data_IF_846066832184
#
_entry.id   IF_846066832184
#
_cell.length_a   1.000
_cell.length_b   1.000
_cell.length_c   1.000
_cell.angle_alpha   90.00
_cell.angle_beta   90.00
_cell.angle_gamma   90.00
#
_symmetry.space_group_name_H-M   'P 1'
#
loop_
_entity.id
_entity.type
_entity.pdbx_description
1 polymer ?
#
# COMPACT_ATOMS: atom_id res chain seq x y z
N UNK A 1 -10.77 15.09 21.83
CA UNK A 1 -10.35 13.94 21.87
C UNK A 1 -8.74 13.50 21.36
N UNK A 2 -7.75 13.22 22.36
CA UNK A 2 -6.68 12.93 22.22
C UNK A 2 -5.88 11.80 21.80
N UNK A 3 -5.43 11.86 20.35
CA UNK A 3 -4.92 10.26 19.98
C UNK A 3 -3.71 10.10 20.08
N UNK A 4 -3.05 9.45 21.38
CA UNK A 4 -1.61 8.92 21.49
C UNK A 4 -1.37 8.01 20.53
N UNK A 5 -0.10 8.58 19.80
CA UNK A 5 0.58 7.56 18.97
C UNK A 5 1.69 6.55 19.43
N UNK A 6 1.60 5.04 19.45
CA UNK A 6 2.87 4.34 19.98
C UNK A 6 3.58 4.16 19.12
N UNK A 7 4.95 3.89 19.56
CA UNK A 7 6.36 3.92 18.60
C UNK A 7 6.63 2.66 17.87
N UNK A 8 6.98 2.56 16.75
CA UNK A 8 7.36 1.00 16.41
C UNK A 8 8.58 -0.14 16.99
N UNK A 9 8.02 -1.07 17.07
CA UNK A 9 8.81 -2.26 18.14
C UNK A 9 9.72 -2.66 16.74
N UNK A 10 11.27 -2.80 17.75
CA UNK A 10 12.23 -3.49 17.21
C UNK A 10 12.59 -4.82 16.53
N UNK A 11 12.96 -4.58 15.13
CA UNK A 11 13.11 -5.80 14.05
C UNK A 11 13.60 -6.83 15.40
N UNK A 12 12.69 -8.11 14.85
CA UNK A 12 13.40 -9.34 15.46
C UNK A 12 13.80 -9.87 14.07
N UNK A 13 15.31 -10.33 14.34
CA UNK A 13 15.93 -11.24 12.97
C UNK A 13 15.56 -12.24 13.22
N UNK A 14 14.32 -12.44 12.04
CA UNK A 14 14.06 -14.28 11.39
C UNK A 14 15.22 -14.86 10.98
N UNK A 15 15.78 -15.82 12.28
CA UNK A 15 16.88 -16.32 11.68
C UNK A 15 16.36 -17.83 10.70
N UNK A 16 16.25 -17.48 9.30
CA UNK A 16 16.11 -18.59 8.31
C UNK A 16 17.06 -19.55 8.40
N UNK A 17 16.42 -20.65 9.10
CA UNK A 17 17.57 -22.06 9.16
C UNK A 17 16.67 -23.08 7.49
N UNK A 18 17.67 -22.63 6.46
CA UNK A 18 17.79 -23.40 5.27
C UNK A 18 17.95 -24.75 6.10
N UNK A 19 16.59 -25.67 5.51
CA UNK A 19 16.53 -27.04 5.56
C UNK A 19 15.87 -27.58 4.35
N UNK A 20 17.09 -27.37 3.52
CA UNK A 20 18.10 -28.22 2.22
C UNK A 20 17.37 -29.90 2.49
N UNK A 21 16.19 -30.33 2.11
CA UNK A 21 15.94 -31.68 2.66
C UNK A 21 16.53 -32.55 1.28
N UNK A 22 18.48 -32.90 1.51
CA UNK A 22 18.95 -33.97 0.82
C UNK A 22 18.11 -35.57 0.85
N UNK A 23 17.40 -35.94 -0.27
CA UNK A 23 17.06 -37.41 0.04
C UNK A 23 18.72 -37.76 -0.40
N UNK A 24 19.33 -38.54 0.48
CA UNK A 24 20.18 -39.53 0.84
C UNK A 24 19.64 -41.12 0.66
N UNK A 25 20.07 -40.86 -0.75
CA UNK A 25 20.46 -42.85 -1.01
C UNK A 25 21.15 -43.39 0.25
N UNK A 26 20.40 -45.03 1.23
CA UNK A 26 21.07 -44.82 1.74
C UNK A 26 21.88 -46.71 0.95
N UNK A 27 23.32 -45.75 0.67
CA UNK A 27 24.26 -47.11 0.23
C UNK A 27 24.44 -48.25 0.78
N UNK A 28 23.92 -48.07 2.31
CA UNK A 28 24.54 -49.43 3.57
C UNK A 28 24.27 -50.79 3.51
N UNK A 29 23.45 -51.15 2.24
CA UNK A 29 22.86 -52.75 1.91
C UNK A 29 23.69 -53.47 1.03
N UNK A 30 25.01 -53.04 1.18
CA UNK A 30 25.87 -54.40 0.10
C UNK A 30 27.40 -53.95 0.03
N UNK A 31 27.70 -54.07 1.51
CA UNK A 31 29.02 -54.94 1.67
C UNK A 31 29.11 -56.13 2.46
N UNK A 32 29.05 -57.39 1.95
CA UNK A 32 30.12 -58.35 2.46
C UNK A 32 31.39 -58.11 1.88
N UNK A 33 32.55 -58.40 2.30
CA UNK A 33 33.90 -58.33 2.35
C UNK A 33 34.23 -59.29 3.18
N UNK A 34 34.98 -60.26 2.91
CA UNK A 34 35.66 -61.35 4.10
C UNK A 34 36.59 -60.87 4.99
N UNK A 35 36.90 -60.82 5.88
CA UNK A 35 38.13 -61.42 6.12
C UNK A 35 38.26 -62.96 6.62
N UNK A 36 39.56 -63.83 6.49
CA UNK A 36 40.01 -65.10 6.70
C UNK A 36 40.77 -65.11 8.05
N UNK A 37 40.16 -66.10 8.79
CA UNK A 37 41.18 -66.67 9.84
C UNK A 37 40.68 -66.33 10.97
N UNK A 38 40.56 -67.90 11.60
CA UNK A 38 40.80 -68.95 13.15
C UNK A 38 39.41 -68.88 14.02
N UNK A 39 39.43 -70.29 13.31
CA UNK A 39 39.35 -71.33 14.47
C UNK A 39 38.42 -71.64 15.55
N UNK A 40 37.52 -72.60 15.71
CA UNK A 40 37.07 -72.90 17.33
C UNK A 40 36.00 -72.42 17.26
N UNK A 41 34.88 -72.25 16.98
CA UNK A 41 33.56 -72.48 17.48
C UNK A 41 32.59 -73.47 16.89
N UNK A 42 32.60 -74.69 17.28
CA UNK A 42 31.09 -75.56 16.81
C UNK A 42 30.09 -74.91 16.83
N UNK A 43 29.49 -74.36 16.43
CA UNK A 43 27.85 -74.30 15.84
C UNK A 43 27.29 -75.39 15.14
N UNK A 44 26.45 -76.15 15.72
CA UNK A 44 25.97 -77.45 15.61
C UNK A 44 25.30 -77.07 14.92
N UNK A 45 25.20 -77.12 13.08
CA UNK A 45 24.60 -76.69 11.96
C UNK A 45 23.55 -77.98 12.49
N UNK A 46 21.94 -78.38 12.92
CA UNK A 46 21.41 -79.10 12.96
C UNK A 46 20.56 -79.49 11.34
N UNK A 47 21.10 -81.00 10.92
CA UNK A 47 20.99 -81.44 9.77
C UNK A 47 19.40 -81.02 9.28
N UNK A 48 19.71 -80.21 8.20
CA UNK A 48 18.04 -80.32 7.80
C UNK A 48 18.10 -81.37 6.76
N UNK A 49 16.86 -82.16 7.51
CA UNK A 49 16.37 -83.29 7.02
C UNK A 49 16.32 -83.23 5.53
N UNK A 50 16.71 -83.54 4.73
CA UNK A 50 16.10 -83.58 2.81
C UNK A 50 15.03 -84.30 2.93
N UNK A 51 13.96 -83.78 3.11
CA UNK A 51 12.84 -84.45 2.80
C UNK A 51 12.64 -84.70 1.45
N UNK A 52 13.00 -85.47 1.38
CA UNK A 52 12.32 -86.15 -0.18
C UNK A 52 10.78 -86.14 -0.51
N UNK A 53 10.18 -85.21 -1.40
CA UNK A 53 9.53 -84.47 -2.18
C UNK A 53 8.00 -85.59 -1.94
N UNK A 54 8.50 -87.15 -1.80
CA UNK A 54 7.90 -87.93 -2.13
C UNK A 54 6.76 -88.70 -1.47
N UNK A 55 6.59 -88.01 -0.21
CA UNK A 55 5.54 -88.24 1.07
C UNK A 55 4.91 -87.54 1.94
N UNK A 56 4.57 -86.53 1.07
CA UNK A 56 2.98 -85.92 2.14
C UNK A 56 1.84 -86.59 1.29
N UNK A 57 1.15 -86.65 2.35
CA UNK A 57 -0.41 -86.60 2.06
C UNK A 57 -0.71 -85.63 1.13
N UNK A 58 -1.75 -86.09 -0.40
CA UNK A 58 -2.19 -84.98 -1.17
C UNK A 58 -3.30 -84.38 -0.33
N UNK A 59 -3.10 -83.38 0.15
CA UNK A 59 -3.99 -82.04 0.36
C UNK A 59 -3.88 -81.20 -0.46
N UNK A 60 -5.65 -80.86 -0.81
CA UNK A 60 -5.77 -80.57 -1.96
C UNK A 60 -5.20 -79.31 -2.62
N UNK A 61 -5.03 -79.11 -4.35
CA UNK A 61 -4.74 -77.83 -4.97
C UNK A 61 -5.74 -76.71 -4.58
N UNK A 62 -6.40 -76.49 -3.16
CA UNK A 62 -7.35 -75.75 -2.66
C UNK A 62 -6.43 -74.28 -1.80
N UNK A 63 -5.10 -74.85 -1.50
CA UNK A 63 -4.45 -73.66 -0.85
C UNK A 63 -3.68 -72.53 -1.86
N UNK A 64 -3.51 -73.40 -3.39
CA UNK A 64 -2.69 -72.74 -4.14
C UNK A 64 -4.09 -72.01 -5.02
N UNK A 65 -5.54 -72.16 -4.67
CA UNK A 65 -6.38 -71.08 -5.20
C UNK A 65 -6.79 -70.38 -3.95
N UNK A 66 -6.55 -70.53 -3.16
CA UNK A 66 -6.41 -69.50 -2.11
C UNK A 66 -5.36 -68.16 -2.22
N UNK A 67 -4.15 -68.82 -2.18
CA UNK A 67 -3.01 -67.91 -2.71
C UNK A 67 -3.48 -66.70 -3.84
N UNK A 68 -3.77 -67.02 -5.24
CA UNK A 68 -4.07 -66.70 -6.24
C UNK A 68 -5.45 -65.72 -5.78
N UNK A 69 -6.29 -65.92 -4.86
CA UNK A 69 -7.01 -65.26 -4.71
C UNK A 69 -6.95 -64.31 -3.87
N UNK A 70 -5.94 -64.01 -2.92
CA UNK A 70 -5.48 -62.97 -2.11
C UNK A 70 -4.34 -62.14 -3.19
N UNK A 71 -3.96 -62.84 -3.93
CA UNK A 71 -2.74 -62.30 -4.87
C UNK A 71 -3.89 -60.86 -5.66
N UNK A 72 -4.67 -61.81 -6.37
CA UNK A 72 -5.69 -60.88 -7.13
C UNK A 72 -6.01 -59.58 -6.05
N UNK A 73 -7.06 -60.03 -4.93
CA UNK A 73 -7.34 -59.01 -3.88
C UNK A 73 -6.31 -58.02 -3.62
N UNK A 74 -5.06 -58.54 -3.73
CA UNK A 74 -4.01 -57.59 -3.10
C UNK A 74 -4.01 -56.14 -4.44
N UNK A 75 -3.64 -57.16 -5.71
CA UNK A 75 -3.81 -56.42 -6.84
C UNK A 75 -4.60 -55.60 -7.39
N UNK A 76 -6.11 -55.95 -6.56
CA UNK A 76 -7.23 -54.86 -7.13
C UNK A 76 -7.37 -53.91 -5.82
N UNK A 77 -6.74 -53.94 -4.46
CA UNK A 77 -6.41 -53.13 -3.62
C UNK A 77 -5.25 -51.96 -4.18
N UNK A 78 -4.59 -52.72 -4.87
CA UNK A 78 -3.56 -51.78 -5.32
C UNK A 78 -3.46 -51.02 -6.45
N UNK A 79 -4.39 -51.20 -7.26
CA UNK A 79 -4.86 -50.20 -8.26
C UNK A 79 -5.82 -49.62 -8.09
N UNK A 80 -6.71 -49.70 -6.87
CA UNK A 80 -7.64 -48.74 -6.55
C UNK A 80 -6.86 -47.57 -5.88
N UNK A 81 -5.53 -47.97 -5.00
CA UNK A 81 -4.78 -47.50 -4.23
C UNK A 81 -4.50 -46.38 -5.56
N UNK A 82 -4.02 -46.76 -6.15
CA UNK A 82 -3.45 -46.23 -7.19
C UNK A 82 -4.30 -44.98 -8.21
N UNK A 83 -5.23 -45.38 -8.54
CA UNK A 83 -6.81 -44.59 -8.97
C UNK A 83 -6.72 -43.28 -8.14
N UNK A 84 -6.42 -43.14 -6.78
CA UNK A 84 -7.32 -42.92 -6.02
C UNK A 84 -5.53 -41.54 -5.23
N UNK A 85 -4.50 -41.99 -5.81
CA UNK A 85 -3.43 -41.09 -5.69
C UNK A 85 -3.14 -40.38 -7.13
N UNK A 86 -3.72 -40.80 -8.31
CA UNK A 86 -3.67 -40.76 -9.50
C UNK A 86 -4.77 -39.06 -9.77
N UNK A 87 -5.94 -39.59 -8.55
CA UNK A 87 -6.90 -38.82 -8.65
C UNK A 87 -6.59 -37.31 -8.13
N UNK A 88 -5.92 -37.67 -6.61
CA UNK A 88 -5.48 -36.40 -5.83
C UNK A 88 -4.69 -35.73 -6.66
N UNK A 89 -3.81 -36.18 -7.45
CA UNK A 89 -2.25 -35.70 -8.36
C UNK A 89 -3.09 -34.91 -9.19
N UNK A 90 -3.82 -35.53 -9.53
CA UNK A 90 -4.54 -34.49 -11.13
C UNK A 90 -5.50 -33.35 -10.03
N UNK A 91 -6.21 -33.70 -8.91
CA UNK A 91 -6.57 -32.14 -8.43
C UNK A 91 -5.29 -31.50 -7.80
N UNK A 92 -4.51 -31.99 -7.32
CA UNK A 92 -3.11 -30.71 -6.98
C UNK A 92 -2.89 -29.63 -8.46
N UNK A 93 -2.74 -30.71 -9.29
CA UNK A 93 -2.33 -30.44 -10.17
C UNK A 93 -3.36 -29.03 -11.28
N UNK A 94 -4.87 -29.31 -11.06
CA UNK A 94 -5.35 -28.17 -11.33
C UNK A 94 -5.60 -26.88 -10.74
N UNK A 95 -5.52 -27.17 -9.21
CA UNK A 95 -5.68 -26.31 -8.14
C UNK A 95 -4.86 -25.42 -8.10
N UNK A 96 -3.39 -26.50 -8.33
CA UNK A 96 -2.31 -24.93 -8.63
C UNK A 96 -2.23 -24.36 -9.98
N UNK A 97 -2.70 -24.97 -11.18
CA UNK A 97 -3.22 -24.01 -11.93
C UNK A 97 -4.31 -22.79 -11.61
N UNK A 98 -4.92 -23.05 -10.93
CA UNK A 98 -5.94 -22.25 -10.54
C UNK A 98 -5.52 -20.53 -9.74
N UNK A 99 -4.63 -21.42 -9.12
CA UNK A 99 -3.92 -20.15 -7.79
C UNK A 99 -2.82 -20.08 -8.51
N UNK A 100 -1.94 -20.51 -9.53
CA UNK A 100 -1.47 -19.80 -11.06
C UNK A 100 -1.91 -18.14 -11.29
N UNK A 101 -3.29 -18.82 -12.13
CA UNK A 101 -3.98 -18.27 -12.40
C UNK A 101 -4.52 -16.94 -11.41
N UNK A 102 -5.08 -17.35 -10.67
CA UNK A 102 -5.49 -15.88 -9.24
C UNK A 102 -4.16 -15.05 -8.87
N UNK A 103 -2.98 -15.60 -9.29
CA UNK A 103 -2.01 -14.70 -8.70
C UNK A 103 -1.83 -13.56 -9.68
N UNK A 104 -1.97 -14.07 -11.20
CA UNK A 104 -1.38 -13.68 -12.45
C UNK A 104 -2.55 -12.25 -12.61
N UNK A 105 -3.76 -12.94 -11.96
CA UNK A 105 -4.90 -11.60 -11.99
C UNK A 105 -4.78 -10.98 -10.74
N UNK A 106 -4.28 -11.09 -9.94
CA UNK A 106 -4.02 -10.09 -8.70
C UNK A 106 -3.19 -9.03 -8.84
N UNK A 107 -1.99 -9.48 -9.85
CA UNK A 107 -0.80 -8.99 -9.99
C UNK A 107 -1.20 -7.81 -11.26
N UNK A 108 -2.06 -8.36 -12.18
CA UNK A 108 -2.16 -7.15 -13.14
C UNK A 108 -2.90 -6.34 -12.27
N UNK A 109 -3.69 -6.60 -11.49
CA UNK A 109 -5.17 -5.61 -10.63
C UNK A 109 -4.04 -4.66 -10.04
N UNK A 110 -2.90 -5.20 -9.30
CA UNK A 110 -2.54 -4.26 -8.63
C UNK A 110 -1.58 -3.47 -9.41
N UNK A 111 -1.06 -3.72 -10.42
CA UNK A 111 -0.08 -3.05 -11.50
C UNK A 111 -1.03 -1.75 -11.94
N UNK A 112 -2.34 -2.11 -12.34
CA UNK A 112 -3.64 -1.16 -12.42
C UNK A 112 -3.63 -0.12 -11.49
N UNK A 113 -3.74 -0.98 -10.52
CA UNK A 113 -3.97 0.30 -8.96
C UNK A 113 -3.43 0.96 -9.11
N UNK A 114 -1.69 0.81 -8.96
CA UNK A 114 -0.78 1.42 -9.06
C UNK A 114 -0.61 2.65 -10.26
N UNK A 115 -0.70 2.49 -11.05
CA UNK A 115 -0.71 2.89 -12.49
C UNK A 115 -2.18 4.39 -12.44
N UNK A 116 -2.98 3.75 -11.85
CA UNK A 116 -4.18 4.66 -11.37
C UNK A 116 -3.71 5.57 -9.68
N UNK A 117 -3.04 5.35 -9.19
CA UNK A 117 -2.60 5.71 -7.95
C UNK A 117 -1.47 6.97 -8.25
N UNK A 118 -0.74 6.69 -9.03
CA UNK A 118 0.42 7.70 -9.54
C UNK A 118 -0.21 8.70 -10.37
N UNK A 119 -1.30 8.32 -11.65
CA UNK A 119 -2.09 9.12 -11.82
C UNK A 119 -2.65 10.48 -11.68
N UNK A 120 -3.27 9.30 -10.59
CA UNK A 120 -3.92 10.56 -9.67
C UNK A 120 -3.12 11.81 -8.47
N UNK A 121 -2.31 11.14 -8.43
CA UNK A 121 -1.08 11.52 -7.56
C UNK A 121 -0.41 13.02 -8.30
N UNK A 122 -0.20 12.84 -9.45
CA UNK A 122 0.09 13.72 -10.55
C UNK A 122 -0.98 15.04 -10.46
N UNK A 123 -2.01 14.31 -11.13
CA UNK A 123 -3.08 15.33 -11.33
C UNK A 123 -3.67 16.09 -10.20
N UNK A 124 -3.56 15.43 -8.97
CA UNK A 124 -3.63 16.06 -7.43
C UNK A 124 -2.71 17.80 -7.68
N UNK A 125 -1.18 16.84 -7.71
CA UNK A 125 -0.39 17.93 -7.80
C UNK A 125 -0.49 19.36 -8.60
N UNK A 126 -0.86 18.85 -9.94
CA UNK A 126 -1.57 20.03 -11.02
C UNK A 126 -2.15 21.06 -10.59
N UNK A 127 -3.03 20.26 -9.56
CA UNK A 127 -4.42 20.83 -9.66
C UNK A 127 -4.12 21.70 -8.25
N UNK A 128 -2.76 21.45 -7.26
CA UNK A 128 -2.15 22.53 -6.03
C UNK A 128 -1.74 23.20 -6.84
N UNK A 129 -0.91 22.95 -7.82
CA UNK A 129 -0.20 24.42 -8.44
C UNK A 129 -0.77 25.27 -9.06
N UNK A 130 -2.26 24.60 -9.75
CA UNK A 130 -3.14 25.63 -10.50
C UNK A 130 -3.98 26.56 -9.38
N UNK A 131 -4.31 25.98 -8.46
CA UNK A 131 -4.63 26.66 -6.96
C UNK A 131 -4.07 27.71 -6.48
N UNK A 132 -2.83 27.59 -6.32
CA UNK A 132 -1.44 28.79 -6.11
C UNK A 132 -1.32 29.26 -7.03
N UNK A 133 -1.20 29.12 -8.20
CA UNK A 133 -1.43 30.49 -9.42
C UNK A 133 -2.57 31.22 -8.89
N UNK A 134 -3.77 30.83 -9.25
CA UNK A 134 -4.70 31.32 -8.98
C UNK A 134 -4.96 32.43 -7.71
N UNK A 135 -4.75 32.27 -6.49
CA UNK A 135 -4.50 32.66 -5.17
C UNK A 135 -3.45 33.02 -5.17
N UNK A 136 -2.71 33.46 -6.16
CA UNK A 136 -1.72 34.46 -5.94
C UNK A 136 -2.03 35.30 -7.39
N UNK A 137 -2.67 35.40 -8.23
CA UNK A 137 -3.56 35.92 -8.89
C UNK A 137 -4.52 36.84 -8.47
N UNK A 138 -4.88 36.54 -7.76
CA UNK A 138 -6.28 36.81 -6.74
C UNK A 138 -5.56 37.85 -5.75
N UNK A 139 -5.07 37.51 -5.09
CA UNK A 139 -4.20 38.33 -3.91
C UNK A 139 -3.63 39.73 -4.84
N UNK A 140 -2.75 39.61 -5.80
CA UNK A 140 -2.24 40.49 -6.64
C UNK A 140 -3.52 41.40 -7.46
N UNK A 141 -4.58 41.15 -7.57
CA UNK A 141 -5.66 41.80 -8.41
C UNK A 141 -6.09 42.44 -7.12
N UNK A 142 -6.43 41.56 -6.13
CA UNK A 142 -6.91 42.59 -4.78
C UNK A 142 -6.28 43.88 -4.07
N UNK A 143 -4.73 43.51 -4.21
CA UNK A 143 -3.83 44.63 -3.84
C UNK A 143 -3.65 45.53 -5.02
N UNK A 144 -3.93 45.77 -6.18
CA UNK A 144 -3.88 46.64 -7.35
C UNK A 144 -5.13 47.13 -7.54
N UNK A 145 -6.57 46.56 -7.24
CA UNK A 145 -7.92 47.45 -6.89
C UNK A 145 -7.98 47.99 -5.79
N UNK A 146 -7.10 47.48 -4.21
CA UNK A 146 -6.81 49.11 -2.93
C UNK A 146 -5.87 49.49 -3.60
N UNK A 147 -5.43 49.64 -4.38
CA UNK A 147 -3.94 50.33 -4.95
C UNK A 147 -4.22 51.62 -4.63
N UNK A 148 -5.31 52.60 -4.96
CA UNK A 148 -5.77 53.40 -5.30
C UNK A 148 -6.05 53.99 -3.83
N UNK A 149 -6.42 53.63 -2.67
CA UNK A 149 -7.32 53.77 -1.88
C UNK A 149 -6.82 53.93 -0.63
N UNK A 150 -7.07 54.62 0.64
CA UNK A 150 -6.07 55.20 1.80
C UNK A 150 -7.32 54.98 2.91
N UNK A 151 -6.85 54.05 3.61
CA UNK A 151 -8.18 53.85 5.00
C UNK A 151 -7.19 54.75 6.69
N UNK A 152 -8.69 55.51 6.55
CA UNK A 152 -7.86 56.28 7.52
C UNK A 152 -8.55 55.85 9.31
N UNK A 153 -7.81 55.64 10.25
CA UNK A 153 -8.60 55.06 11.11
C UNK A 153 -8.69 55.84 12.41
N UNK A 154 -9.29 55.77 13.21
CA UNK A 154 -9.33 56.72 14.68
C UNK A 154 -10.29 58.20 14.61
N UNK A 155 -10.86 57.88 13.07
CA UNK A 155 -11.30 59.27 13.09
C UNK A 155 -13.13 58.89 14.25
N UNK A 156 -13.52 59.99 14.76
CA UNK A 156 -14.61 59.98 15.77
C UNK A 156 -15.68 59.93 14.45
N UNK A 157 -16.82 59.45 15.01
CA UNK A 157 -18.04 59.37 14.19
C UNK A 157 -19.10 60.18 14.50
N UNK A 158 -19.80 61.13 13.34
CA UNK A 158 -20.77 61.86 13.95
C UNK A 158 -22.16 61.57 13.37
N UNK A 159 -22.91 62.15 14.45
CA UNK A 159 -24.40 61.36 13.91
C UNK A 159 -24.80 62.42 12.71
N UNK A 160 -25.33 61.56 11.40
CA UNK A 160 -25.74 61.93 10.58
C UNK A 160 -24.49 62.13 9.24
N UNK A 161 -23.39 61.60 9.21
CA UNK A 161 -22.58 61.55 7.99
C UNK A 161 -22.80 61.69 6.63
N UNK A 162 -22.93 62.66 6.04
CA UNK A 162 -22.82 62.53 4.35
C UNK A 162 -21.44 62.50 3.85
N UNK A 163 -21.55 61.95 2.60
CA UNK A 163 -20.44 62.26 1.47
C UNK A 163 -19.33 63.47 1.35
N UNK A 164 -20.15 64.64 1.77
CA UNK A 164 -19.97 66.27 1.94
C UNK A 164 -18.76 66.30 2.73
N UNK A 165 -19.63 65.78 4.20
CA UNK A 165 -19.24 66.02 5.83
C UNK A 165 -17.84 64.90 5.72
N UNK A 166 -17.49 64.06 5.64
CA UNK A 166 -16.37 63.27 4.73
C UNK A 166 -15.25 64.29 4.15
N UNK A 167 -15.97 64.35 3.09
CA UNK A 167 -14.66 65.07 1.77
C UNK A 167 -14.45 66.79 3.53
N UNK A 168 -15.25 66.73 3.62
CA UNK A 168 -14.64 68.21 4.94
C UNK A 168 -13.67 68.00 5.39
N UNK A 169 -13.85 66.74 6.12
CA UNK A 169 -12.94 65.95 6.75
C UNK A 169 -11.89 65.58 7.07
N UNK A 170 -11.26 65.13 5.20
CA UNK A 170 -10.36 64.95 4.25
C UNK A 170 -10.05 66.06 3.94
N UNK A 171 -10.63 67.08 3.69
CA UNK A 171 -9.67 68.74 3.65
C UNK A 171 -9.07 68.56 4.58
N UNK A 172 -9.46 68.98 5.77
CA UNK A 172 -9.38 69.50 6.70
C UNK A 172 -7.87 68.73 7.45
N UNK A 173 -8.27 67.24 7.29
CA UNK A 173 -6.95 66.39 7.91
C UNK A 173 -5.69 66.61 6.80
N UNK A 174 -6.02 66.74 5.35
CA UNK A 174 -5.24 67.88 4.48
C UNK A 174 -3.99 68.88 5.06
N UNK A 175 -5.04 69.64 5.29
CA UNK A 175 -4.85 71.18 5.97
C UNK A 175 -3.63 70.75 7.05
N UNK A 176 -3.88 70.23 8.13
CA UNK A 176 -3.52 69.40 9.51
C UNK A 176 -2.15 68.85 9.17
N UNK A 177 -2.42 68.29 8.49
CA UNK A 177 -0.79 67.48 8.19
C UNK A 177 -0.09 68.36 6.90
N UNK A 178 -0.33 69.12 6.50
CA UNK A 178 0.72 70.16 6.04
C UNK A 178 1.09 69.76 4.27
N UNK A 179 -0.23 69.26 3.62
CA UNK A 179 -0.18 68.91 2.05
C UNK A 179 -0.19 69.84 1.78
N UNK A 180 0.90 69.89 0.81
CA UNK A 180 1.26 71.29 0.07
C UNK A 180 0.40 71.40 -1.50
N UNK A 181 -0.16 70.19 -1.64
CA UNK A 181 -1.45 70.92 -2.66
C UNK A 181 -3.04 69.97 -1.62
N UNK A 182 -3.67 71.06 -2.32
CA UNK A 182 -5.28 70.92 -1.85
C UNK A 182 -5.89 69.86 -2.75
N UNK A 183 -6.32 69.12 -2.09
CA UNK A 183 -7.24 67.70 -2.61
C UNK A 183 -7.98 68.42 -2.99
N UNK A 184 -8.65 68.03 -4.38
CA UNK A 184 -9.75 68.58 -5.33
C UNK A 184 -10.60 67.80 -5.04
N UNK A 185 -12.13 68.04 -4.78
CA UNK A 185 -13.47 67.03 -4.73
C UNK A 185 -13.05 66.16 -6.30
N UNK A 186 -12.70 66.29 -7.17
CA UNK A 186 -12.66 65.67 -8.75
C UNK A 186 -11.41 64.70 -8.68
N UNK A 187 -10.67 64.82 -7.35
CA UNK A 187 -9.48 63.66 -7.78
C UNK A 187 -10.10 62.44 -6.27
N UNK A 188 -11.39 63.02 -5.71
CA UNK A 188 -11.65 61.59 -5.35
C UNK A 188 -12.83 60.77 -5.70
N UNK A 189 -13.03 59.94 -6.30
CA UNK A 189 -13.54 58.70 -7.01
C UNK A 189 -14.70 58.34 -5.64
N UNK A 190 -14.65 57.71 -4.45
CA UNK A 190 -15.71 57.51 -3.76
C UNK A 190 -14.98 57.61 -2.57
N UNK A 191 -15.80 58.12 -0.91
CA UNK A 191 -15.85 58.34 0.13
C UNK A 191 -16.52 57.45 0.77
N UNK A 192 -16.53 56.78 1.69
CA UNK A 192 -17.26 56.22 2.46
C UNK A 192 -16.79 55.64 3.80
N UNK A 193 -17.51 55.21 4.93
CA UNK A 193 -17.02 54.84 5.93
C UNK A 193 -17.38 52.90 6.22
N UNK A 194 -16.69 52.33 6.61
CA UNK A 194 -16.86 50.95 6.89
C UNK A 194 -17.56 50.74 7.97
N UNK A 195 -17.72 48.93 8.12
CA UNK A 195 -18.60 48.66 9.48
C UNK A 195 -17.48 48.82 10.44
N UNK A 196 -16.25 48.85 10.50
CA UNK A 196 -14.76 48.90 11.51
C UNK A 196 -14.86 50.05 11.81
N UNK A 197 -15.68 51.56 11.37
CA UNK A 197 -15.47 52.86 12.26
C UNK A 197 -14.35 53.30 11.10
N UNK A 198 -13.52 52.92 10.25
CA UNK A 198 -12.65 53.32 9.18
C UNK A 198 -13.28 54.29 7.99
N UNK A 199 -12.48 55.51 7.72
CA UNK A 199 -12.72 56.25 6.24
C UNK A 199 -11.96 55.43 5.63
N UNK A 200 -12.73 54.93 3.96
CA UNK A 200 -11.86 54.84 2.97
C UNK A 200 -12.07 55.88 2.42
N UNK A 201 -11.02 56.19 1.55
CA UNK A 201 -11.00 57.44 0.52
C UNK A 201 -10.43 56.44 -0.93
N UNK A 202 -11.21 56.46 -2.14
CA UNK A 202 -10.78 55.80 -3.11
C UNK A 202 -10.19 57.21 -4.36
N UNK A 203 -9.04 58.01 -4.36
CA UNK A 203 -9.00 58.27 -5.15
C UNK A 203 -8.54 57.91 -6.42
N UNK A 204 -8.71 58.47 -7.75
CA UNK A 204 -8.69 58.76 -9.24
C UNK A 204 -7.20 58.08 -9.86
N UNK A 205 -6.26 58.41 -9.46
CA UNK A 205 -4.95 58.27 -9.69
C UNK A 205 -4.16 57.41 -8.32
N UNK A 206 -3.11 56.66 -8.41
CA UNK A 206 -2.22 56.53 -6.88
C UNK A 206 -1.08 57.53 -6.89
N UNK A 207 -0.82 58.27 -8.22
CA UNK A 207 0.03 59.32 -7.63
C UNK A 207 -0.75 59.96 -6.53
N UNK A 208 -2.03 60.33 -6.83
CA UNK A 208 -2.79 60.59 -5.50
C UNK A 208 -2.41 60.50 -4.32
N UNK A 209 -2.77 59.62 -4.16
CA UNK A 209 -2.62 58.47 -2.91
C UNK A 209 -0.88 58.27 -2.30
N UNK A 210 -0.46 58.58 -3.28
CA UNK A 210 1.14 58.60 -2.54
C UNK A 210 1.68 59.86 -2.62
N UNK A 211 0.96 60.69 -2.72
CA UNK A 211 0.96 62.69 -2.34
C UNK A 211 0.37 62.65 -1.29
N UNK A 212 -0.63 61.89 -0.49
CA UNK A 212 -2.04 62.25 0.32
C UNK A 212 -0.78 61.82 1.82
#
# INVERSE_FOLDING_TARGET
MSTQRTPPGSRQKLNIQNSAMHYNSDSALNMSSNPDLDDNNYIKITKSLKRTLGDLPFQPLSSISEIKVMFAELKTQQDQKFELLNTALMTIVTQNQEIQKSVETLTHQHQDLLAKINHLELENNEYKQQILTLETKLDLFEKCARGNSIEIRNLPVQTNENKIVLNDIIHKLGLTLGLNTLIQDTEIRNIFRTKTDAIIVDFNSILRKETF
#
